data_IF_091511043490
#
_entry.id   IF_091511043490
#
_cell.length_a   1.000
_cell.length_b   1.000
_cell.length_c   1.000
_cell.angle_alpha   90.00
_cell.angle_beta   90.00
_cell.angle_gamma   90.00
#
_symmetry.space_group_name_H-M   'P 1'
#
loop_
_entity.id
_entity.type
_entity.pdbx_description
1 polymer ?
#
# COMPACT_ATOMS: atom_id res chain seq x y z
N UNK A 1 -1.92 -9.34 -17.90
CA UNK A 1 -2.31 -7.37 -17.50
C UNK A 1 -1.66 -7.32 -16.60
N UNK A 2 -1.34 -5.55 -16.46
CA UNK A 2 -0.52 -5.85 -14.96
C UNK A 2 -1.17 -4.61 -15.08
N UNK A 3 -1.08 -4.51 -13.05
CA UNK A 3 -2.43 -4.06 -12.30
C UNK A 3 -0.86 -3.08 -11.18
N UNK A 4 -0.96 -1.50 -11.87
CA UNK A 4 0.60 -1.16 -10.62
C UNK A 4 0.02 0.15 -9.87
N UNK A 5 0.06 -0.22 -8.71
CA UNK A 5 -0.01 1.02 -8.17
C UNK A 5 1.05 1.93 -7.68
N UNK A 6 0.98 3.55 -7.76
CA UNK A 6 2.15 4.64 -7.54
C UNK A 6 1.96 4.85 -6.35
N UNK A 7 3.13 5.22 -5.75
CA UNK A 7 2.74 5.99 -4.65
C UNK A 7 3.87 5.83 -3.38
N UNK A 8 3.55 6.80 -2.33
CA UNK A 8 4.49 6.59 -1.30
C UNK A 8 4.07 5.30 -0.32
N UNK A 9 4.65 4.59 0.41
CA UNK A 9 4.45 3.74 1.68
C UNK A 9 4.10 4.16 2.60
N UNK A 10 3.10 3.92 3.44
CA UNK A 10 2.56 4.24 4.55
C UNK A 10 2.16 3.16 5.54
N UNK A 11 2.76 2.93 6.92
CA UNK A 11 2.56 1.98 7.89
C UNK A 11 1.08 2.77 8.65
N UNK A 12 0.05 2.16 8.54
CA UNK A 12 -1.43 2.80 9.19
C UNK A 12 -1.11 2.07 10.81
N UNK A 13 -1.13 2.62 11.81
CA UNK A 13 -1.12 2.47 13.06
C UNK A 13 -2.13 2.77 13.88
N UNK A 14 -2.94 1.83 14.53
CA UNK A 14 -4.17 2.18 15.33
C UNK A 14 -4.17 1.76 16.04
N UNK A 15 -4.58 2.94 17.18
CA UNK A 15 -4.15 3.42 18.62
C UNK A 15 -5.57 3.11 19.57
N UNK A 16 -5.29 2.69 20.40
CA UNK A 16 -6.45 3.01 21.82
C UNK A 16 -5.89 3.51 22.72
N UNK A 17 -5.76 4.84 23.18
CA UNK A 17 -5.24 5.45 24.19
C UNK A 17 -3.63 5.65 24.00
N UNK A 18 -2.51 4.52 24.67
CA UNK A 18 -1.33 4.61 24.45
C UNK A 18 -1.20 2.68 24.00
N UNK A 19 -2.12 1.80 23.58
CA UNK A 19 -1.70 0.58 23.15
C UNK A 19 -2.09 0.44 22.04
N UNK A 20 -1.30 -0.11 21.02
CA UNK A 20 -1.22 -0.59 19.55
C UNK A 20 -2.35 -1.49 19.34
N UNK A 21 -3.62 -1.24 18.29
CA UNK A 21 -4.65 -2.36 18.31
C UNK A 21 -4.40 -3.12 17.08
N UNK A 22 -3.66 -2.86 16.12
CA UNK A 22 -3.46 -3.12 14.64
C UNK A 22 -2.06 -1.96 13.78
N UNK A 23 -1.73 -2.41 13.20
CA UNK A 23 -0.83 -2.66 12.28
C UNK A 23 -1.41 -3.03 10.92
N UNK A 24 -1.11 -2.27 9.88
CA UNK A 24 -1.29 -2.16 8.70
C UNK A 24 -0.60 -1.38 7.56
N UNK A 25 0.15 -2.15 6.81
CA UNK A 25 0.74 -1.45 5.36
C UNK A 25 -0.66 -0.35 5.07
N UNK A 26 -0.25 0.79 4.31
CA UNK A 26 -1.39 2.08 4.25
C UNK A 26 -0.86 2.56 3.16
N UNK A 27 -1.65 3.51 2.74
CA UNK A 27 -2.27 4.25 1.32
C UNK A 27 -3.35 3.78 0.50
N UNK A 28 -4.14 4.37 0.07
CA UNK A 28 -5.18 4.33 -0.54
C UNK A 28 -4.98 3.57 -1.80
N UNK A 29 -3.79 4.01 -2.49
CA UNK A 29 -3.34 3.20 -3.67
C UNK A 29 -3.16 1.81 -3.55
N UNK A 30 -2.36 1.47 -2.27
CA UNK A 30 -1.70 0.44 -1.80
C UNK A 30 -3.13 -0.86 -1.61
N UNK A 31 -3.82 -0.14 -0.25
CA UNK A 31 -5.19 -0.78 -0.21
C UNK A 31 -6.40 -1.05 -1.94
N UNK A 32 -6.00 -0.06 -2.65
CA UNK A 32 -6.88 -0.80 -3.76
C UNK A 32 -5.94 -1.94 -4.68
N UNK A 33 -4.53 -1.82 -5.17
CA UNK A 33 -4.05 -2.85 -4.96
C UNK A 33 -4.61 -4.02 -4.37
N UNK A 34 -4.49 -3.92 -3.06
CA UNK A 34 -4.64 -5.23 -2.50
C UNK A 34 -5.93 -5.98 -2.82
N UNK A 35 -7.02 -4.98 -2.60
CA UNK A 35 -8.39 -5.54 -2.81
C UNK A 35 -8.75 -5.87 -3.95
N UNK A 36 -7.82 -5.62 -5.11
CA UNK A 36 -7.89 -5.54 -6.85
C UNK A 36 -7.63 -7.22 -6.88
N UNK A 37 -6.41 -7.48 -6.45
CA UNK A 37 -5.42 -8.97 -6.15
C UNK A 37 -6.54 -9.94 -5.26
N UNK A 38 -7.37 -9.61 -4.62
CA UNK A 38 -8.26 -10.68 -3.81
C UNK A 38 -9.17 -11.05 -4.28
N UNK A 39 -9.73 -9.91 -5.05
CA UNK A 39 -10.96 -9.88 -6.08
C UNK A 39 -10.58 -10.76 -7.28
N UNK A 40 -9.29 -10.20 -7.98
CA UNK A 40 -9.36 -11.30 -9.11
C UNK A 40 -8.66 -12.79 -8.71
N UNK A 41 -8.01 -12.93 -7.58
CA UNK A 41 -7.84 -14.48 -7.02
C UNK A 41 -8.81 -15.14 -6.56
N UNK A 42 -10.11 -14.32 -5.97
CA UNK A 42 -11.41 -15.17 -5.52
C UNK A 42 -12.16 -15.25 -6.64
N UNK A 43 -12.74 -14.17 -7.99
CA UNK A 43 -12.77 -15.01 -9.52
C UNK A 43 -12.40 -16.03 -9.57
N UNK A 44 -10.97 -16.12 -9.87
CA UNK A 44 -9.75 -17.18 -11.14
C UNK A 44 -10.55 -18.39 -10.01
N UNK A 45 -10.34 -18.32 -8.80
CA UNK A 45 -10.63 -19.82 -7.76
C UNK A 45 -12.05 -19.96 -7.79
N UNK A 46 -13.00 -18.77 -8.53
CA UNK A 46 -14.43 -19.36 -8.74
C UNK A 46 -14.99 -20.20 -9.93
N UNK A 47 -13.53 -19.93 -10.76
CA UNK A 47 -13.89 -20.81 -12.29
C UNK A 47 -13.22 -21.81 -12.38
N UNK A 48 -12.72 -22.35 -11.42
CA UNK A 48 -12.12 -23.76 -11.49
C UNK A 48 -13.15 -25.05 -11.85
N UNK A 49 -14.55 -24.93 -12.13
CA UNK A 49 -15.72 -25.59 -12.09
C UNK A 49 -16.84 -25.12 -13.51
N UNK A 50 -16.55 -23.96 -13.97
CA UNK A 50 -16.87 -23.45 -15.07
C UNK A 50 -16.50 -23.54 -16.27
N UNK A 51 -17.16 -23.14 -17.83
CA UNK A 51 -16.35 -22.86 -18.67
C UNK A 51 -15.91 -20.93 -18.92
N UNK A 52 -15.14 -20.41 -17.97
CA UNK A 52 -14.69 -19.08 -17.96
C UNK A 52 -13.36 -19.05 -18.49
N UNK A 53 -12.96 -18.47 -18.76
CA UNK A 53 -11.37 -17.78 -19.10
C UNK A 53 -11.05 -17.33 -17.42
N UNK A 54 -9.55 -17.69 -17.30
CA UNK A 54 -8.94 -17.15 -15.65
C UNK A 54 -8.13 -16.07 -16.44
N UNK A 55 -8.45 -14.77 -15.43
CA UNK A 55 -8.03 -13.63 -16.25
C UNK A 55 -6.26 -13.48 -15.89
N UNK A 56 -5.93 -13.45 -16.57
CA UNK A 56 -4.17 -13.53 -15.83
C UNK A 56 -3.41 -12.08 -15.46
N UNK A 57 -2.94 -11.77 -14.22
CA UNK A 57 -2.98 -10.73 -13.86
C UNK A 57 -1.76 -10.66 -12.74
N UNK A 58 -0.81 -9.37 -13.31
CA UNK A 58 -0.29 -9.14 -12.29
C UNK A 58 -0.19 -8.05 -11.77
N UNK A 59 -0.18 -8.13 -10.07
CA UNK A 59 -0.09 -7.01 -9.29
C UNK A 59 1.01 -6.28 -8.66
N UNK A 60 1.06 -4.79 -8.94
CA UNK A 60 2.80 -4.80 -8.85
C UNK A 60 2.32 -3.53 -7.84
N UNK A 61 3.88 -2.91 -6.77
CA UNK A 61 3.82 -2.08 -6.41
C UNK A 61 4.74 -1.02 -6.88
N UNK A 62 5.07 0.22 -7.42
CA UNK A 62 6.07 0.99 -7.90
C UNK A 62 5.99 1.98 -6.74
N UNK A 63 6.62 2.30 -5.75
CA UNK A 63 6.85 2.73 -4.50
C UNK A 63 8.27 3.16 -3.71
N UNK A 64 8.13 3.82 -3.04
CA UNK A 64 8.79 4.06 -1.73
C UNK A 64 9.04 4.01 -0.32
N UNK A 65 9.89 3.24 0.61
CA UNK A 65 9.53 3.14 1.99
C UNK A 65 11.09 3.57 2.47
N UNK A 66 11.35 3.81 3.83
CA UNK A 66 12.33 3.77 4.47
C UNK A 66 13.05 2.28 4.40
N UNK A 67 14.09 2.25 4.88
CA UNK A 67 14.98 1.17 4.52
C UNK A 67 14.83 0.68 6.86
N UNK A 68 13.79 0.19 7.05
CA UNK A 68 13.45 0.14 8.20
C UNK A 68 12.71 -0.40 8.91
N UNK A 69 12.03 -0.86 9.67
CA UNK A 69 11.64 -2.03 10.58
C UNK A 69 9.58 -1.67 9.80
N UNK A 70 9.21 -0.55 10.11
CA UNK A 70 8.13 -0.20 8.99
C UNK A 70 7.91 -0.31 7.75
N UNK A 71 9.08 -0.03 6.82
CA UNK A 71 9.04 -0.68 5.81
C UNK A 71 8.81 -1.83 5.75
N UNK A 72 9.67 -2.73 6.23
CA UNK A 72 9.93 -4.46 6.03
C UNK A 72 8.29 -4.90 6.24
N UNK A 73 7.56 -4.39 7.13
CA UNK A 73 6.04 -4.71 7.67
C UNK A 73 5.24 -4.88 6.51
N UNK A 74 5.08 -3.10 5.70
CA UNK A 74 4.44 -3.09 4.61
C UNK A 74 4.74 -4.00 3.82
N UNK A 75 6.40 -4.20 3.01
CA UNK A 75 6.53 -4.80 2.20
C UNK A 75 6.70 -6.75 2.37
N UNK A 76 6.47 -6.92 3.77
CA UNK A 76 5.97 -8.28 3.88
C UNK A 76 4.43 -8.91 3.95
N UNK A 77 3.66 -7.42 4.33
CA UNK A 77 2.05 -7.37 4.13
C UNK A 77 1.74 -7.80 2.63
N UNK A 78 2.31 -6.76 2.05
CA UNK A 78 2.00 -6.63 0.20
C UNK A 78 2.59 -7.78 -0.25
N UNK A 79 3.28 -8.73 -0.19
CA UNK A 79 4.46 -9.66 -0.26
C UNK A 79 3.32 -11.21 0.01
N UNK A 80 2.45 -10.89 1.22
CA UNK A 80 1.61 -12.17 1.77
C UNK A 80 0.14 -12.02 0.82
N UNK A 81 0.32 -11.04 0.28
CA UNK A 81 -0.85 -10.70 -0.69
C UNK A 81 -1.20 -10.84 -2.32
N UNK A 82 0.20 -11.51 -2.41
CA UNK A 82 0.74 -11.88 -4.31
C UNK A 82 1.14 -10.92 -5.02
N UNK A 83 1.75 -9.39 -3.90
CA UNK A 83 1.88 -8.45 -4.92
C UNK A 83 3.36 -8.75 -4.83
N UNK A 84 3.86 -7.71 -6.41
CA UNK A 84 5.28 -8.41 -6.54
C UNK A 84 5.51 -6.44 -6.22
N UNK A 85 6.63 -6.58 -5.37
CA UNK A 85 6.97 -5.71 -4.39
C UNK A 85 8.86 -5.15 -4.78
N UNK A 86 9.36 -5.83 -6.08
CA UNK A 86 10.32 -5.62 -6.48
C UNK A 86 10.99 -4.33 -7.11
N UNK A 87 9.59 -3.25 -7.31
CA UNK A 87 9.63 -1.93 -7.87
C UNK A 87 9.69 -1.00 -6.01
N UNK A 88 9.47 -1.42 -5.83
CA UNK A 88 9.42 -0.65 -4.33
C UNK A 88 11.23 0.04 -4.12
N UNK A 89 11.74 1.56 -4.29
CA UNK A 89 12.81 1.72 -3.82
C UNK A 89 12.83 1.66 -2.28
N UNK A 90 13.50 0.97 -1.28
CA UNK A 90 14.28 1.58 -0.02
C UNK A 90 15.25 2.62 0.25
N UNK A 91 14.85 3.13 0.49
CA UNK A 91 15.59 4.43 1.29
C UNK A 91 16.39 4.77 2.21
N UNK A 92 17.74 4.54 2.19
CA UNK A 92 18.82 4.86 3.46
C UNK A 92 18.46 5.97 4.14
N UNK A 93 18.67 6.11 5.50
CA UNK A 93 18.92 7.34 6.32
C UNK A 93 17.32 8.16 6.39
N UNK A 94 16.24 7.24 5.61
CA UNK A 94 15.34 7.50 5.50
C UNK A 94 13.95 7.21 6.45
N UNK A 95 13.20 7.99 7.49
CA UNK A 95 12.27 6.51 8.02
C UNK A 95 10.83 6.44 6.79
N UNK A 96 10.29 5.10 6.84
CA UNK A 96 8.64 4.88 6.67
C UNK A 96 7.94 5.85 7.15
N UNK A 97 6.83 6.64 6.36
CA UNK A 97 6.25 7.10 6.96
C UNK A 97 5.14 6.67 7.56
N UNK A 98 4.91 7.19 8.77
CA UNK A 98 3.72 6.50 9.94
C UNK A 98 2.37 7.49 9.93
N UNK A 99 1.32 6.75 9.69
CA UNK A 99 -0.07 7.07 10.20
C UNK A 99 -0.72 6.42 11.88
N UNK A 100 -0.50 7.43 12.47
CA UNK A 100 -1.30 6.94 13.61
C UNK A 100 -2.97 7.35 13.78
N UNK A 101 -4.04 6.05 13.66
CA UNK A 101 -5.12 6.60 13.72
C UNK A 101 -6.09 6.03 15.33
N UNK A 102 -6.71 7.23 15.94
CA UNK A 102 -6.29 6.80 17.12
C UNK A 102 -8.25 6.33 17.01
N UNK A 103 -8.52 5.10 18.02
CA UNK A 103 -10.05 4.76 18.10
C UNK A 103 -10.84 5.18 19.30
N UNK A 104 -11.48 4.99 19.49
CA UNK A 104 -12.53 5.08 21.28
C UNK A 104 -12.29 4.00 21.39
N UNK A 105 -13.20 3.26 22.89
CA UNK A 105 -13.65 2.20 23.35
C UNK A 105 -14.34 1.24 22.64
N UNK A 106 -15.09 1.68 21.52
CA UNK A 106 -16.10 0.61 20.68
C UNK A 106 -15.06 0.72 19.53
N UNK A 107 -13.61 1.33 19.25
CA UNK A 107 -13.32 0.77 17.94
C UNK A 107 -13.83 1.57 16.55
N UNK A 108 -13.98 2.79 17.37
CA UNK A 108 -14.49 3.91 16.05
C UNK A 108 -13.31 5.10 15.86
N UNK A 109 -13.20 5.30 15.01
CA UNK A 109 -12.18 6.45 14.65
C UNK A 109 -12.77 7.69 15.32
N UNK A 110 -11.72 8.25 16.20
CA UNK A 110 -11.97 9.58 17.11
C UNK A 110 -12.04 10.84 15.98
N UNK A 111 -13.10 11.02 15.34
CA UNK A 111 -13.29 12.07 14.22
C UNK A 111 -13.12 13.31 15.25
N UNK A 112 -13.05 13.37 16.53
CA UNK A 112 -12.84 14.83 16.92
C UNK A 112 -11.69 15.85 16.82
N UNK A 113 -11.55 16.92 16.49
CA UNK A 113 -10.75 17.82 15.94
C UNK A 113 -9.87 18.41 16.70
N UNK A 114 -9.52 17.32 17.99
CA UNK A 114 -8.54 17.12 19.09
C UNK A 114 -7.87 15.76 18.40
N UNK A 115 -6.23 15.89 17.32
CA UNK A 115 -5.32 14.92 17.42
C UNK A 115 -5.10 13.40 17.10
N UNK A 116 -5.72 13.62 15.55
CA UNK A 116 -6.29 12.34 15.40
C UNK A 116 -5.14 11.80 14.25
N UNK A 117 -3.93 12.89 13.96
CA UNK A 117 -2.99 12.45 12.87
C UNK A 117 -1.96 13.04 13.35
N UNK A 118 -0.58 12.17 13.63
CA UNK A 118 0.48 12.96 13.61
C UNK A 118 1.49 12.06 12.71
N UNK A 119 1.32 12.29 11.43
CA UNK A 119 2.41 12.24 10.37
C UNK A 119 3.99 12.76 11.09
N UNK A 120 5.17 12.31 11.35
CA UNK A 120 5.89 12.34 11.37
C UNK A 120 6.73 13.51 9.92
N UNK A 121 6.30 14.62 10.42
CA UNK A 121 7.17 15.35 8.84
C UNK A 121 8.56 14.62 8.31
N UNK A 122 8.97 14.21 9.19
CA UNK A 122 10.26 14.13 8.62
C UNK A 122 10.54 12.82 7.96
N UNK A 123 9.40 11.87 7.62
CA UNK A 123 9.52 10.66 7.05
C UNK A 123 8.82 10.86 5.63
N UNK A 124 8.25 12.32 5.43
CA UNK A 124 7.68 12.33 3.66
C UNK A 124 8.58 12.07 2.69
N UNK A 125 8.10 11.34 2.22
CA UNK A 125 8.89 11.75 0.62
C UNK A 125 8.35 12.15 -1.09
N UNK A 126 7.10 11.92 -0.67
CA UNK A 126 5.86 11.93 -1.44
C UNK A 126 6.58 12.85 -3.19
N UNK A 127 7.53 13.91 -2.58
CA UNK A 127 7.86 14.28 -4.20
C UNK A 127 9.24 13.64 -4.86
N UNK A 128 9.63 12.65 -4.33
CA UNK A 128 10.43 12.32 -4.69
C UNK A 128 10.39 10.78 -5.85
N UNK A 129 9.21 10.52 -5.88
CA UNK A 129 8.74 9.52 -6.98
C UNK A 129 8.30 10.04 -8.23
N UNK A 130 7.81 10.90 -8.25
CA UNK A 130 7.34 12.13 -9.44
C UNK A 130 8.37 12.38 -10.20
N UNK A 131 9.55 12.35 -10.08
CA UNK A 131 10.62 12.70 -10.31
C UNK A 131 11.70 11.33 -11.14
N UNK A 132 11.53 10.36 -10.14
CA UNK A 132 12.02 9.39 -10.96
C UNK A 132 11.28 8.40 -11.97
N UNK A 133 12.10 8.31 -13.17
CA UNK A 133 11.89 7.43 -14.49
C UNK A 133 10.92 5.98 -14.31
N UNK A 134 9.97 6.27 -13.99
CA UNK A 134 9.05 4.59 -14.09
C UNK A 134 9.74 3.61 -14.75
N UNK A 135 10.07 2.69 -14.69
CA UNK A 135 10.68 1.84 -15.79
C UNK A 135 9.99 1.62 -17.20
N UNK A 136 10.60 1.27 -17.65
CA UNK A 136 9.72 1.44 -19.24
C UNK A 136 9.09 0.02 -19.42
N UNK A 137 9.70 -0.95 -19.10
CA UNK A 137 8.74 -2.25 -19.01
C UNK A 137 7.51 -1.95 -18.35
N UNK A 138 7.46 -1.05 -17.35
CA UNK A 138 5.74 -0.75 -16.23
C UNK A 138 5.14 0.02 -17.59
N UNK A 139 5.88 0.91 -18.67
CA UNK A 139 5.11 1.49 -18.96
C UNK A 139 4.14 1.24 -20.17
N UNK A 140 3.04 0.40 -20.58
CA UNK A 140 2.34 0.14 -21.41
C UNK A 140 1.26 0.61 -21.18
N UNK A 141 0.45 0.94 -22.86
CA UNK A 141 -1.22 1.42 -22.98
C UNK A 141 -2.61 -0.09 -22.59
N UNK A 142 -1.73 -1.02 -22.42
CA UNK A 142 -2.34 -2.61 -21.60
C UNK A 142 -2.81 -2.76 -20.04
N UNK A 143 -1.36 -1.31 -19.62
CA UNK A 143 -1.30 -2.03 -18.10
C UNK A 143 -2.74 -0.57 -17.33
N UNK A 144 -2.91 -1.34 -16.01
CA UNK A 144 -3.73 -0.37 -15.20
C UNK A 144 -3.05 0.41 -14.16
N UNK A 145 -3.05 1.46 -13.88
CA UNK A 145 -2.51 2.20 -13.43
C UNK A 145 -3.33 2.94 -11.86
N UNK A 146 -2.96 2.60 -11.15
CA UNK A 146 -3.68 3.47 -10.15
C UNK A 146 -2.63 4.39 -8.91
N UNK A 147 -3.32 6.09 -9.20
CA UNK A 147 -2.09 6.85 -8.39
C UNK A 147 -2.99 7.41 -7.36
N UNK A 148 -2.56 8.01 -6.32
CA UNK A 148 -2.73 9.09 -5.46
C UNK A 148 -2.63 10.34 -5.91
N UNK A 149 -3.19 11.20 -5.95
CA UNK A 149 -2.96 12.46 -5.92
C UNK A 149 -2.23 12.99 -4.46
N UNK A 150 -0.95 13.90 -4.56
CA UNK A 150 -0.99 14.10 -2.98
C UNK A 150 -1.36 15.44 -2.51
#
# INVERSE_FOLDING_TARGET
MKIIGIGDLVLDIYMNESEIKGITGGMSFANVIYNITRLLENYNSSYNNNEGEKIDFETIIYGVCGNDISGDIIIKELESGNINTSYITRKDNKKTREFYMYLDENDNFLTSKKKNYITKKESWYGSSLLKGDIPEELLSKENIYVFREC
#
